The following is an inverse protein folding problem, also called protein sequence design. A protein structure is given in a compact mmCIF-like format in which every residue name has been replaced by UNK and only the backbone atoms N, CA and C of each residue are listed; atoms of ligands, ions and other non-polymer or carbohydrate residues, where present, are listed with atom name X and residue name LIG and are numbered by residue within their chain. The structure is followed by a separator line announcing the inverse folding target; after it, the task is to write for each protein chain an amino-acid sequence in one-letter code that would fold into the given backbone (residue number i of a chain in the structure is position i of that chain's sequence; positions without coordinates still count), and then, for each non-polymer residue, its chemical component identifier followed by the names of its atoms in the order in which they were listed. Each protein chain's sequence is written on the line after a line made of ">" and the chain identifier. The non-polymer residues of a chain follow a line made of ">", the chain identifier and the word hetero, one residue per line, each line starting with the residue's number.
data_IF_277401311964
#
_entry.id   IF_277401311964
#
_cell.length_a   1.000
_cell.length_b   1.000
_cell.length_c   1.000
_cell.angle_alpha   90.00
_cell.angle_beta   90.00
_cell.angle_gamma   90.00
#
_symmetry.space_group_name_H-M   'P 1'
#
loop_
_entity.id
_entity.type
_entity.pdbx_description
1 polymer ?
#
# COMPACT_ATOMS: atom_id res chain seq x y z
N UNK A 1 -3.61 13.56 19.24
CA UNK A 1 -3.20 12.10 17.95
C UNK A 1 -1.58 12.72 17.51
N UNK A 2 -0.68 12.04 17.90
CA UNK A 2 0.39 11.99 17.46
C UNK A 2 1.34 10.97 17.23
N UNK A 3 1.21 9.57 16.90
CA UNK A 3 1.35 8.47 16.62
C UNK A 3 1.84 8.49 15.08
N UNK A 4 1.66 8.85 14.35
CA UNK A 4 2.00 8.46 13.07
C UNK A 4 3.09 9.86 12.76
N UNK A 5 3.36 10.24 13.35
CA UNK A 5 4.38 11.70 12.36
C UNK A 5 3.47 12.71 12.03
N UNK A 6 3.41 13.72 11.44
CA UNK A 6 3.35 14.74 10.42
C UNK A 6 4.21 14.77 8.97
N UNK A 7 5.00 14.60 8.69
CA UNK A 7 5.88 14.60 7.63
C UNK A 7 5.57 13.63 6.52
N UNK A 8 5.39 14.07 5.49
CA UNK A 8 4.98 12.78 4.39
C UNK A 8 5.56 13.78 3.07
N UNK A 9 6.74 13.08 2.00
CA UNK A 9 7.13 13.10 1.26
C UNK A 9 6.93 12.33 -0.38
N UNK A 10 6.70 11.70 0.25
CA UNK A 10 6.36 10.01 -0.81
C UNK A 10 5.21 9.81 -0.23
N UNK A 11 3.99 9.70 -1.39
CA UNK A 11 2.98 9.23 -0.61
C UNK A 11 2.48 7.99 -2.07
N UNK A 12 2.30 6.55 -1.10
CA UNK A 12 2.01 5.85 -1.58
C UNK A 12 0.77 5.27 -2.11
N UNK A 13 -0.48 5.10 -3.26
CA UNK A 13 -1.53 4.88 -3.37
C UNK A 13 -2.05 4.17 -4.78
N UNK A 14 -3.38 3.20 -4.21
CA UNK A 14 -3.23 2.24 -5.45
C UNK A 14 -4.16 2.87 -6.66
N UNK A 15 -3.87 4.57 -6.62
CA UNK A 15 -4.78 5.16 -7.42
C UNK A 15 -6.28 4.45 -7.64
N UNK A 16 -6.71 3.35 -7.17
CA UNK A 16 -8.31 3.29 -7.51
C UNK A 16 -9.13 3.52 -6.23
N UNK A 17 -10.33 3.89 -6.59
CA UNK A 17 -11.55 4.67 -5.32
C UNK A 17 -12.57 3.94 -5.72
N UNK A 18 -12.53 3.03 -6.48
CA UNK A 18 -13.76 1.61 -6.37
C UNK A 18 -15.08 2.53 -7.18
N UNK A 19 -15.81 2.37 -7.85
CA UNK A 19 -16.94 2.79 -9.15
C UNK A 19 -17.66 4.06 -8.50
N UNK A 20 -18.04 3.99 -6.81
CA UNK A 20 -18.65 5.00 -5.99
C UNK A 20 -18.50 5.93 -5.33
N UNK A 21 -16.78 6.10 -5.77
CA UNK A 21 -16.50 7.17 -5.29
C UNK A 21 -15.63 8.44 -6.29
N UNK A 22 -16.17 7.85 -7.23
CA UNK A 22 -15.55 9.30 -8.78
C UNK A 22 -15.43 10.47 -8.05
N UNK A 23 -16.39 11.23 -7.37
CA UNK A 23 -16.78 12.09 -7.42
C UNK A 23 -15.33 12.50 -5.95
N UNK A 24 -15.09 11.68 -5.40
CA UNK A 24 -14.25 12.17 -4.40
C UNK A 24 -13.17 12.24 -4.16
N UNK A 25 -12.33 11.73 -5.64
CA UNK A 25 -11.03 11.56 -6.19
C UNK A 25 -10.43 12.61 -5.97
N UNK A 26 -11.45 13.89 -6.83
CA UNK A 26 -10.57 15.35 -6.88
C UNK A 26 -10.75 15.62 -5.91
N UNK A 27 -11.92 15.92 -4.63
CA UNK A 27 -11.89 16.28 -3.17
C UNK A 27 -10.15 15.90 -2.72
N UNK A 28 -10.67 14.35 -2.47
CA UNK A 28 -8.86 13.59 -1.66
C UNK A 28 -7.48 14.37 -2.37
N UNK A 29 -7.42 14.38 -4.26
CA UNK A 29 -6.18 15.24 -4.68
C UNK A 29 -6.60 16.39 -3.88
N UNK A 30 -6.95 17.18 -4.28
CA UNK A 30 -6.80 18.45 -4.04
C UNK A 30 -6.58 18.84 -2.08
N UNK A 31 -7.05 17.86 -1.38
CA UNK A 31 -6.49 17.85 0.04
C UNK A 31 -5.13 17.46 0.55
N UNK A 32 -4.60 16.64 -0.82
CA UNK A 32 -2.58 15.89 -0.61
C UNK A 32 -2.15 17.17 -0.39
N UNK A 33 -1.12 17.06 1.02
CA UNK A 33 -0.64 17.85 1.72
C UNK A 33 0.30 18.53 0.81
N UNK A 34 1.02 19.64 0.81
CA UNK A 34 1.84 20.18 0.21
C UNK A 34 3.41 20.22 0.19
N UNK A 35 3.50 19.36 1.34
CA UNK A 35 5.03 18.97 1.48
C UNK A 35 5.07 17.19 0.95
N UNK A 36 3.58 16.81 -0.18
CA UNK A 36 3.82 15.44 -0.57
C UNK A 36 4.72 16.11 -2.33
N UNK A 37 5.63 15.68 -2.15
CA UNK A 37 6.94 16.12 -3.02
C UNK A 37 6.63 14.66 -4.51
N UNK A 38 5.76 13.21 -3.95
CA UNK A 38 5.74 12.30 -5.05
C UNK A 38 4.82 11.82 -4.37
N UNK A 39 3.85 11.54 -5.14
CA UNK A 39 2.80 9.75 -5.27
C UNK A 39 3.46 8.90 -6.52
N UNK A 40 3.44 7.65 -5.24
CA UNK A 40 3.97 6.38 -5.57
C UNK A 40 2.56 5.35 -5.82
N UNK A 41 2.88 4.36 -7.02
CA UNK A 41 1.42 3.48 -7.18
C UNK A 41 2.36 2.30 -6.41
N UNK A 42 1.68 1.56 -5.91
CA UNK A 42 2.23 -0.15 -6.04
C UNK A 42 2.13 -0.69 -6.72
N UNK A 43 1.48 -0.42 -8.01
CA UNK A 43 0.93 -1.16 -8.99
C UNK A 43 1.23 -0.74 -10.21
N UNK A 44 1.70 -1.85 -11.14
CA UNK A 44 2.31 -1.20 -12.77
C UNK A 44 1.20 -0.28 -13.32
N UNK A 45 1.34 -0.12 -14.45
CA UNK A 45 0.52 1.00 -15.65
C UNK A 45 -0.11 -0.26 -16.76
N UNK A 46 -0.56 -1.06 -16.05
CA UNK A 46 -0.87 -2.18 -17.05
C UNK A 46 -1.93 -3.16 -16.38
N UNK A 47 -2.71 -3.24 -17.44
CA UNK A 47 -4.34 -3.96 -16.64
C UNK A 47 -3.46 -5.15 -16.61
N UNK A 48 -4.03 -6.16 -15.25
CA UNK A 48 -3.42 -7.86 -15.20
C UNK A 48 -4.47 -8.02 -14.44
N UNK A 49 -5.02 -8.12 -13.32
CA UNK A 49 -6.10 -8.81 -12.57
C UNK A 49 -6.76 -7.50 -11.98
N UNK A 50 -6.71 -6.21 -12.26
CA UNK A 50 -7.19 -5.20 -12.35
C UNK A 50 -7.28 -4.20 -13.31
N UNK A 51 -8.24 -3.06 -13.90
CA UNK A 51 -7.68 -2.01 -14.43
C UNK A 51 -6.91 -1.03 -13.85
N UNK A 52 -5.73 -1.47 -13.38
CA UNK A 52 -4.42 -0.75 -13.22
C UNK A 52 -3.94 0.52 -14.03
N UNK A 53 -4.25 0.42 -15.50
CA UNK A 53 -3.93 1.35 -16.38
C UNK A 53 -4.92 2.37 -16.45
N UNK A 54 -6.08 2.16 -16.29
CA UNK A 54 -7.54 2.91 -16.42
C UNK A 54 -7.54 3.81 -15.18
N UNK A 55 -6.99 3.32 -13.98
CA UNK A 55 -7.40 4.16 -12.80
C UNK A 55 -5.98 4.82 -12.68
N UNK A 56 -4.67 4.77 -13.38
CA UNK A 56 -3.70 5.19 -12.69
C UNK A 56 -3.80 6.63 -14.05
N UNK A 57 -4.26 6.03 -14.73
CA UNK A 57 -4.93 7.34 -16.25
C UNK A 57 -5.83 7.70 -15.77
N UNK A 58 -6.90 8.06 -15.34
CA UNK A 58 -7.89 8.52 -14.83
C UNK A 58 -7.14 10.02 -13.29
N UNK A 59 -6.45 9.44 -12.47
CA UNK A 59 -5.68 9.54 -11.62
C UNK A 59 -4.73 10.67 -11.91
N UNK A 60 -3.99 10.61 -12.76
CA UNK A 60 -3.01 11.36 -13.08
C UNK A 60 -3.45 12.39 -13.94
N UNK A 61 -4.49 12.33 -14.79
CA UNK A 61 -5.65 13.08 -14.99
C UNK A 61 -5.71 14.06 -14.04
N UNK A 62 -6.42 13.83 -13.28
CA UNK A 62 -7.24 14.50 -11.78
C UNK A 62 -5.87 15.31 -11.43
N UNK A 63 -4.53 14.69 -10.85
CA UNK A 63 -3.62 15.45 -10.59
C UNK A 63 -3.27 16.38 -11.24
N UNK A 64 -3.65 16.31 -13.08
CA UNK A 64 -3.19 17.57 -13.37
C UNK A 64 -1.68 17.97 -13.37
N UNK A 65 -0.45 17.26 -12.89
CA UNK A 65 0.79 17.57 -13.28
C UNK A 65 1.16 17.93 -11.81
N UNK A 66 0.35 18.78 -10.82
CA UNK A 66 0.67 18.72 -10.07
C UNK A 66 1.67 18.50 -8.70
N UNK A 67 1.58 17.03 -8.40
CA UNK A 67 2.62 16.15 -7.75
C UNK A 67 3.10 14.62 -8.80
N UNK A 68 4.03 15.33 -9.23
CA UNK A 68 4.91 14.12 -10.09
C UNK A 68 4.14 12.29 -9.68
N UNK A 69 4.03 11.49 -10.48
CA UNK A 69 3.24 10.35 -10.28
C UNK A 69 4.24 9.57 -10.55
N UNK A 70 4.68 8.59 -9.86
CA UNK A 70 5.34 7.15 -9.91
C UNK A 70 4.75 5.87 -10.04
N UNK A 71 5.07 5.14 -10.95
CA UNK A 71 4.22 3.38 -11.34
C UNK A 71 5.27 2.49 -10.93
N UNK A 72 5.00 1.30 -10.49
CA UNK A 72 5.87 0.49 -10.04
C UNK A 72 6.43 0.08 -11.84
N UNK A 73 7.51 -0.22 -11.75
CA UNK A 73 7.77 -1.21 -12.99
C UNK A 73 7.06 -2.23 -12.89
N UNK A 74 6.29 -2.93 -14.31
CA UNK A 74 6.02 -4.24 -14.41
C UNK A 74 6.36 -5.31 -13.97
N UNK A 75 8.08 -5.19 -14.44
CA UNK A 75 9.07 -6.59 -14.54
C UNK A 75 8.87 -6.60 -12.47
N UNK A 76 8.67 -5.56 -11.92
CA UNK A 76 9.42 -5.60 -10.19
C UNK A 76 8.12 -6.06 -9.77
N UNK A 77 6.73 -5.72 -9.88
CA UNK A 77 5.51 -6.05 -9.47
C UNK A 77 5.64 -8.17 -9.90
N UNK A 78 5.40 -8.11 -11.43
CA UNK A 78 5.85 -9.50 -11.59
C UNK A 78 6.57 -10.72 -10.65
N UNK A 79 7.79 -9.89 -10.17
CA UNK A 79 8.90 -10.58 -9.75
C UNK A 79 8.30 -10.59 -8.26
N UNK A 80 7.51 -9.64 -7.91
CA UNK A 80 7.21 -9.69 -6.51
C UNK A 80 6.12 -10.50 -6.07
N UNK A 81 5.06 -10.69 -7.33
CA UNK A 81 3.27 -11.52 -7.00
C UNK A 81 4.40 -12.61 -6.88
N UNK A 82 5.27 -13.06 -7.64
CA UNK A 82 5.89 -15.06 -8.04
C UNK A 82 6.70 -15.20 -6.83
N UNK A 83 7.04 -14.32 -6.33
CA UNK A 83 7.97 -14.40 -4.88
C UNK A 83 7.22 -14.44 -3.67
N UNK A 84 5.86 -14.27 -3.85
CA UNK A 84 4.94 -14.36 -2.66
C UNK A 84 4.33 -15.16 -2.88
N UNK A 85 3.85 -15.30 -4.16
CA UNK A 85 2.28 -16.11 -4.77
C UNK A 85 1.14 -15.78 -4.43
N UNK A 86 1.09 -14.81 -4.07
CA UNK A 86 -0.29 -14.00 -4.02
C UNK A 86 -0.19 -12.38 -4.28
N UNK A 87 -1.39 -11.69 -4.51
CA UNK A 87 -1.41 -10.30 -4.60
C UNK A 87 -1.03 -9.43 -3.37
N UNK A 88 0.38 -8.70 -3.85
CA UNK A 88 0.85 -7.84 -2.60
C UNK A 88 -0.18 -6.65 -2.29
N UNK A 89 0.12 -6.80 -0.93
CA UNK A 89 -1.24 -5.18 -0.49
C UNK A 89 -0.04 -4.30 -0.63
N UNK A 90 -0.67 -2.97 -0.69
CA UNK A 90 -0.23 -1.39 -1.03
C UNK A 90 1.29 -0.96 -0.39
N UNK A 91 0.73 -1.61 1.14
CA UNK A 91 2.13 -1.69 2.02
C UNK A 91 3.54 -2.48 1.80
N UNK A 92 2.94 -3.76 1.31
CA UNK A 92 4.37 -4.82 1.02
C UNK A 92 5.05 -4.19 -0.61
N UNK A 93 4.31 -3.88 -1.66
CA UNK A 93 4.37 -3.31 -2.65
C UNK A 93 5.61 -2.13 -2.12
N UNK A 94 5.24 -0.80 -1.65
CA UNK A 94 5.83 -0.41 -1.37
C UNK A 94 6.91 -0.42 -0.64
N UNK A 95 7.03 -1.17 0.67
CA UNK A 95 8.54 -1.52 1.10
C UNK A 95 9.44 -1.98 0.23
N UNK A 96 9.42 -3.03 -0.71
CA UNK A 96 9.96 -3.85 -1.83
C UNK A 96 10.14 -2.72 -3.20
N UNK A 97 9.30 -1.79 -3.41
CA UNK A 97 9.62 -0.36 -3.97
C UNK A 97 10.71 0.26 -3.66
N UNK A 98 10.61 1.00 -2.10
CA UNK A 98 11.79 1.32 -1.17
C UNK A 98 12.64 0.75 -0.94
N UNK A 99 13.24 -0.42 -1.29
CA UNK A 99 14.16 -0.67 -1.00
C UNK A 99 15.26 -1.32 -2.27
N UNK A 100 14.26 -1.10 -3.25
CA UNK A 100 14.84 -1.05 -4.90
C UNK A 100 15.78 0.71 -5.37
N UNK A 101 16.17 1.26 -4.30
CA UNK A 101 16.74 2.41 -4.50
C UNK A 101 17.76 2.22 -3.47
N UNK A 102 18.82 3.12 -3.87
CA UNK A 102 19.77 3.65 -3.32
C UNK A 102 19.29 4.03 -1.78
N UNK A 103 18.81 3.73 -0.65
CA UNK A 103 18.49 3.85 0.45
C UNK A 103 19.37 3.13 1.26
N UNK A 104 20.03 4.29 2.25
CA UNK A 104 20.36 3.35 3.51
C UNK A 104 20.07 2.15 4.38
N UNK A 105 18.34 2.96 4.75
CA UNK A 105 17.75 2.28 5.81
C UNK A 105 16.23 2.60 5.07
N UNK A 106 15.50 1.50 5.52
CA UNK A 106 13.47 1.38 5.45
C UNK A 106 13.37 0.80 6.67
N UNK A 107 12.49 2.04 7.96
CA UNK A 107 12.39 1.18 9.06
C UNK A 107 10.52 1.88 8.57
N UNK A 108 9.89 0.33 8.88
CA UNK A 108 8.37 -0.15 9.19
C UNK A 108 7.98 0.32 10.28
N UNK A 109 6.82 1.29 10.37
CA UNK A 109 5.49 0.68 11.33
C UNK A 109 4.46 0.78 10.87
N UNK A 110 3.25 0.73 12.05
CA UNK A 110 1.96 0.47 11.74
C UNK A 110 1.11 -0.42 10.37
N UNK A 111 2.15 -1.42 10.47
CA UNK A 111 2.12 -2.46 9.26
C UNK A 111 1.61 -4.02 10.42
N UNK A 112 0.61 -4.68 10.36
CA UNK A 112 0.13 -5.63 11.19
C UNK A 112 -0.41 -6.63 10.39
N UNK A 113 -0.28 -6.61 9.21
CA UNK A 113 -0.73 -7.77 8.28
C UNK A 113 -2.23 -8.37 9.03
N UNK A 114 -3.13 -7.03 8.84
CA UNK A 114 -4.71 -7.08 10.26
C UNK A 114 -4.76 -8.04 11.17
N UNK A 115 -3.41 -8.50 11.39
CA UNK A 115 -3.39 -9.11 12.99
C UNK A 115 -3.93 -7.83 14.16
N UNK A 116 -4.03 -8.88 15.55
CA UNK A 116 -4.14 -7.96 16.69
C UNK A 116 -5.71 -7.67 16.87
N UNK A 117 -6.15 -7.03 17.81
CA UNK A 117 -7.50 -7.19 18.40
C UNK A 117 -8.08 -5.75 17.12
N UNK A 118 -7.57 -5.05 17.21
CA UNK A 118 -7.79 -4.08 15.92
C UNK A 118 -7.11 -4.16 14.74
N UNK A 119 -7.48 -4.50 13.36
CA UNK A 119 -7.23 -4.77 12.40
C UNK A 119 -6.78 -3.59 11.80
N UNK A 120 -7.48 -2.40 11.92
CA UNK A 120 -7.72 -1.13 11.84
C UNK A 120 -7.57 -0.18 13.14
N UNK A 121 -6.89 0.82 12.69
CA UNK A 121 -6.58 1.61 13.50
C UNK A 121 -8.63 2.82 13.46
N UNK A 122 -8.47 3.46 14.23
CA UNK A 122 -10.14 4.16 14.44
C UNK A 122 -9.36 5.49 13.59
N UNK A 123 -10.55 5.50 13.00
CA UNK A 123 -10.14 6.76 11.90
C UNK A 123 -9.37 6.39 10.39
N UNK A 124 -8.87 5.17 10.23
CA UNK A 124 -8.70 4.84 9.02
C UNK A 124 -10.01 3.95 8.55
N UNK A 125 -10.43 4.92 7.56
CA UNK A 125 -12.03 4.92 7.11
C UNK A 125 -11.63 3.89 5.66
N UNK A 126 -12.54 2.35 5.91
CA UNK A 126 -12.74 1.18 4.94
C UNK A 126 -12.87 0.11 5.47
N UNK A 127 -12.03 -0.67 6.75
CA UNK A 127 -12.70 -2.00 6.94
C UNK A 127 -13.01 -1.90 8.01
N UNK A 128 -13.00 -0.89 8.70
CA UNK A 128 -14.10 -1.12 10.44
C UNK A 128 -15.11 -1.24 9.85
N UNK A 129 -15.61 -0.51 8.70
CA UNK A 129 -16.67 -0.26 8.71
C UNK A 129 -17.18 -1.50 7.36
N UNK A 130 -16.63 -1.88 6.76
CA UNK A 130 -16.65 -2.70 5.38
C UNK A 130 -16.98 -4.01 6.52
N UNK A 131 -16.19 -4.48 7.20
CA UNK A 131 -16.24 -6.31 8.11
C UNK A 131 -17.66 -5.77 9.13
N UNK A 132 -18.14 -4.85 9.64
CA UNK A 132 -18.92 -4.59 10.27
C UNK A 132 -20.98 -4.18 9.38
N UNK A 133 -20.68 -4.06 8.56
CA UNK A 133 -21.21 -3.89 7.53
C UNK A 133 -21.57 -5.20 6.16
N UNK A 134 -20.74 -5.84 5.75
CA UNK A 134 -20.65 -6.48 4.79
C UNK A 134 -19.22 -8.08 5.26
N UNK A 135 -19.31 -8.71 6.17
CA UNK A 135 -18.59 -9.98 6.07
C UNK A 135 -18.28 -10.88 5.00
N UNK A 136 -18.94 -10.71 4.65
CA UNK A 136 -18.90 -11.31 3.12
C UNK A 136 -17.42 -10.92 1.82
N UNK A 137 -17.68 -9.54 1.88
CA UNK A 137 -16.83 -8.56 1.09
C UNK A 137 -15.28 -8.45 1.88
N UNK A 138 -15.59 -8.56 3.41
CA UNK A 138 -14.30 -8.32 3.88
C UNK A 138 -13.11 -9.68 3.67
N UNK A 139 -14.06 -10.82 3.46
CA UNK A 139 -13.71 -12.15 3.37
C UNK A 139 -12.93 -12.82 2.10
N UNK A 140 -13.92 -11.40 1.23
CA UNK A 140 -13.10 -11.79 -0.60
C UNK A 140 -11.68 -10.95 -0.94
N UNK A 141 -12.22 -9.87 -0.08
CA UNK A 141 -10.46 -8.74 0.79
C UNK A 141 -9.29 -9.60 0.79
N UNK A 142 -9.73 -9.84 2.26
CA UNK A 142 -8.60 -11.17 2.82
C UNK A 142 -7.80 -12.20 1.77
N UNK A 143 -9.16 -13.02 0.85
CA UNK A 143 -8.67 -13.81 0.08
C UNK A 143 -7.64 -13.11 -1.30
N UNK A 144 -7.69 -12.01 -1.21
CA UNK A 144 -6.69 -11.31 -2.44
C UNK A 144 -5.58 -11.63 -2.19
N UNK A 145 -5.10 -11.22 -0.52
CA UNK A 145 -4.08 -10.70 -0.59
C UNK A 145 -3.63 -11.75 1.11
N UNK A 146 -3.03 -12.83 0.64
CA UNK A 146 -2.85 -13.91 1.26
C UNK A 146 -1.68 -13.24 2.78
N UNK A 147 -2.27 -12.99 3.77
CA UNK A 147 -1.07 -12.13 4.62
C UNK A 147 -0.42 -12.87 5.62
N UNK A 148 -0.68 -14.43 5.70
CA UNK A 148 0.33 -15.35 5.98
C UNK A 148 1.46 -15.71 4.84
N UNK A 149 1.02 -15.52 3.62
CA UNK A 149 2.59 -15.74 2.71
C UNK A 149 3.34 -14.62 2.39
N UNK A 150 2.35 -13.20 2.60
CA UNK A 150 3.23 -11.77 2.78
C UNK A 150 3.92 -11.59 4.26
N UNK A 151 3.48 -12.14 4.75
CA UNK A 151 3.91 -12.54 6.08
C UNK A 151 5.81 -13.32 5.95
N UNK A 152 5.04 -14.36 5.62
CA UNK A 152 6.47 -15.04 5.96
C UNK A 152 7.68 -14.99 4.65
N UNK A 153 6.87 -13.45 3.60
CA UNK A 153 7.80 -12.64 2.92
C UNK A 153 8.61 -11.99 2.90
N UNK A 154 8.44 -11.31 4.43
CA UNK A 154 8.99 -9.80 4.88
C UNK A 154 9.60 -10.60 5.65
N UNK A 155 9.27 -12.06 6.49
CA UNK A 155 10.35 -12.55 7.21
C UNK A 155 11.76 -12.75 6.99
N UNK A 156 11.92 -13.58 5.42
CA UNK A 156 12.63 -13.60 4.86
C UNK A 156 13.62 -12.71 3.85
N UNK A 157 12.65 -11.82 3.53
CA UNK A 157 13.26 -10.30 3.66
C UNK A 157 14.21 -9.23 4.35
N UNK A 158 13.25 -9.97 5.42
CA UNK A 158 14.43 -9.06 6.43
C UNK A 158 15.64 -9.98 6.80
N UNK A 159 15.68 -11.00 6.91
CA UNK A 159 16.97 -12.30 6.88
C UNK A 159 17.57 -12.01 5.77
N UNK A 160 16.94 -11.47 4.22
CA UNK A 160 18.37 -11.22 2.97
C UNK A 160 18.49 -9.58 2.69
N UNK A 161 17.81 -8.86 3.15
CA UNK A 161 18.02 -7.26 3.21
C UNK A 161 18.48 -6.55 4.68
N UNK A 162 19.57 -6.16 4.88
CA UNK A 162 19.67 -5.61 5.93
C UNK A 162 19.08 -4.37 6.17
N UNK A 163 18.78 -3.75 4.92
CA UNK A 163 18.23 -2.34 5.25
C UNK A 163 16.74 -2.02 5.84
N UNK A 164 16.47 -3.12 5.66
CA UNK A 164 14.94 -3.14 6.43
C UNK A 164 14.55 -3.46 8.00
N UNK A 165 14.14 -2.19 8.56
CA UNK A 165 13.93 -3.01 9.92
C UNK A 165 12.45 -2.59 9.84
N UNK A 166 12.37 -2.63 11.36
CA UNK A 166 10.43 -2.79 11.63
C UNK A 166 10.29 -2.05 13.01
N UNK A 167 9.12 -1.81 13.74
CA UNK A 167 8.74 -1.41 14.60
C UNK A 167 8.53 -2.79 15.58
N UNK A 168 8.73 -2.71 16.97
CA UNK A 168 8.47 -3.59 17.96
C UNK A 168 7.22 -4.49 17.39
N UNK A 169 6.03 -3.74 17.21
CA UNK A 169 4.92 -4.42 16.86
C UNK A 169 4.84 -5.15 16.01
N UNK A 170 5.35 -4.83 14.55
CA UNK A 170 5.70 -5.99 13.80
C UNK A 170 6.72 -6.76 13.77
N UNK A 171 7.67 -6.65 14.63
CA UNK A 171 8.63 -7.47 14.86
C UNK A 171 8.29 -8.68 15.76
N UNK A 172 6.93 -8.53 16.52
CA UNK A 172 6.31 -9.70 17.45
C UNK A 172 5.52 -10.45 16.59
N UNK A 173 4.94 -9.49 15.18
CA UNK A 173 3.79 -10.30 14.07
C UNK A 173 4.88 -11.56 13.69
N UNK A 174 5.83 -10.87 12.98
CA UNK A 174 7.24 -12.03 12.63
C UNK A 174 7.80 -12.81 13.07
N UNK A 175 7.68 -12.89 14.56
CA UNK A 175 8.54 -14.33 15.26
C UNK A 175 7.55 -15.42 15.28
#
# INVERSE_FOLDING_TARGET
>A
MADIGRRTEILYHSCWFGEKFLPQRKEWIDAIPSEVSWICTAYPRQDLDHPHATDIAAFENDLGGRIPLRTMPLRRHLDLVAAIGTHPNSGLAAITDLLSFDVATVFVTGFTFYSGERPYRQGYTGEADIALVDPARARTFHAIHDQDRQRRFVERLMAADSRLTVDATLAEILS
#
